data_IF_646045379432
#
_entry.id   IF_646045379432
#
_cell.length_a   1.000
_cell.length_b   1.000
_cell.length_c   1.000
_cell.angle_alpha   90.00
_cell.angle_beta   90.00
_cell.angle_gamma   90.00
#
_symmetry.space_group_name_H-M   'P 1'
#
loop_
_entity.id
_entity.type
_entity.pdbx_description
1 polymer ?
#
# COMPACT_ATOMS: atom_id res chain seq x y z
N UNK A 1 5.15 7.71 -10.89
CA UNK A 1 4.11 8.02 -11.43
C UNK A 1 2.77 8.08 -10.47
N UNK A 2 1.55 8.44 -10.72
CA UNK A 2 0.17 8.60 -9.26
C UNK A 2 -0.59 8.05 -9.95
N UNK A 3 -0.95 8.29 -11.44
CA UNK A 3 -1.89 8.19 -12.52
C UNK A 3 -1.21 7.94 -13.86
N UNK A 4 -2.01 7.10 -14.77
CA UNK A 4 -1.46 7.10 -15.98
C UNK A 4 -2.90 7.24 -16.84
N UNK A 5 -2.73 8.49 -17.93
CA UNK A 5 -3.57 8.11 -19.28
C UNK A 5 -2.90 7.26 -20.53
N UNK A 6 -4.09 6.34 -20.74
CA UNK A 6 -3.90 5.80 -21.93
C UNK A 6 -5.17 6.15 -22.84
N UNK A 7 -5.14 5.27 -24.14
CA UNK A 7 -6.01 5.32 -24.92
C UNK A 7 -6.54 3.97 -25.33
N UNK A 8 -7.40 3.64 -25.77
CA UNK A 8 -8.38 2.56 -26.68
C UNK A 8 -7.44 2.32 -27.83
N UNK A 9 -7.47 4.02 -28.45
CA UNK A 9 -7.08 3.95 -29.87
C UNK A 9 -5.70 4.38 -29.90
N UNK A 10 -4.68 3.62 -30.36
CA UNK A 10 -3.31 3.84 -30.21
C UNK A 10 -2.38 5.10 -31.05
N UNK A 11 -3.49 5.71 -31.92
CA UNK A 11 -2.86 6.74 -32.97
C UNK A 11 -3.51 8.08 -32.67
N UNK A 12 -4.24 8.06 -31.41
CA UNK A 12 -4.80 9.19 -30.61
C UNK A 12 -4.31 9.97 -29.84
N UNK A 13 -2.84 9.43 -29.66
CA UNK A 13 -1.75 10.50 -29.50
C UNK A 13 -1.29 11.68 -30.06
N UNK A 14 -1.45 11.42 -31.69
CA UNK A 14 -0.49 11.60 -32.32
C UNK A 14 -1.81 12.77 -33.21
N UNK A 15 -2.75 12.88 -32.93
CA UNK A 15 -3.54 13.73 -33.14
C UNK A 15 -4.28 14.72 -32.13
N UNK A 16 -3.31 15.08 -30.92
CA UNK A 16 -3.49 16.06 -29.98
C UNK A 16 -2.27 15.84 -29.55
N UNK A 17 -1.77 17.33 -29.99
CA UNK A 17 -0.48 18.09 -29.47
C UNK A 17 -1.04 19.05 -28.30
N UNK A 18 -2.25 19.15 -28.01
CA UNK A 18 -2.78 19.79 -26.66
C UNK A 18 -3.10 18.62 -25.10
N UNK A 19 -3.12 17.64 -25.96
CA UNK A 19 -2.71 16.81 -24.61
C UNK A 19 -2.18 16.95 -23.10
N UNK A 20 -1.33 17.52 -23.06
CA UNK A 20 -0.26 17.48 -21.89
C UNK A 20 -0.93 18.45 -21.31
N UNK A 21 -1.06 19.92 -22.30
CA UNK A 21 -1.74 21.19 -21.48
C UNK A 21 -2.60 20.96 -20.88
N UNK A 22 -3.95 20.23 -21.37
CA UNK A 22 -4.92 20.00 -21.09
C UNK A 22 -4.83 18.98 -20.00
N UNK A 23 -4.24 17.88 -19.86
CA UNK A 23 -3.74 17.51 -18.38
C UNK A 23 -3.56 18.42 -17.18
N UNK A 24 -2.23 19.06 -17.68
CA UNK A 24 -1.87 19.83 -16.68
C UNK A 24 -2.97 20.82 -15.93
N UNK A 25 -3.44 21.44 -16.69
CA UNK A 25 -4.66 22.12 -16.72
C UNK A 25 -5.50 21.62 -15.54
N UNK A 26 -5.72 20.28 -15.01
CA UNK A 26 -6.66 19.69 -14.11
C UNK A 26 -6.04 20.37 -12.74
N UNK A 27 -7.18 20.59 -12.07
CA UNK A 27 -6.38 21.04 -11.04
C UNK A 27 -6.02 19.63 -9.61
N UNK A 28 -5.34 19.16 -9.21
CA UNK A 28 -4.41 18.70 -8.73
C UNK A 28 -3.42 17.92 -9.44
N UNK A 29 -3.63 17.74 -10.19
CA UNK A 29 -1.97 17.47 -11.22
C UNK A 29 -0.85 18.55 -10.69
N UNK A 30 0.27 17.81 -10.61
CA UNK A 30 1.45 18.34 -10.18
C UNK A 30 2.41 18.69 -11.13
N UNK A 31 2.58 17.63 -11.85
CA UNK A 31 3.18 16.99 -13.41
C UNK A 31 2.96 15.70 -14.02
N UNK A 32 3.27 16.13 -15.41
CA UNK A 32 2.80 15.26 -16.52
C UNK A 32 3.99 15.27 -17.33
N UNK A 33 3.81 13.87 -18.05
CA UNK A 33 4.94 13.62 -18.92
C UNK A 33 4.96 12.56 -19.77
N UNK A 34 5.35 12.85 -21.54
CA UNK A 34 4.54 11.25 -21.85
C UNK A 34 5.98 10.75 -21.58
N UNK A 35 5.50 8.79 -22.18
CA UNK A 35 6.29 7.96 -21.96
C UNK A 35 5.54 6.96 -22.92
N UNK A 36 6.86 6.15 -23.81
CA UNK A 36 6.51 4.85 -24.35
C UNK A 36 7.17 3.35 -23.50
N UNK A 37 6.23 2.27 -23.61
CA UNK A 37 6.78 1.53 -23.13
C UNK A 37 6.88 -0.10 -23.54
N UNK A 38 8.09 -0.44 -23.95
CA UNK A 38 8.60 -1.72 -24.50
C UNK A 38 8.76 -2.91 -23.57
N UNK A 39 8.93 -4.23 -23.91
CA UNK A 39 9.96 -5.01 -23.77
C UNK A 39 10.92 -5.54 -24.65
N UNK A 40 11.88 -5.17 -24.00
CA UNK A 40 13.45 -5.58 -25.50
C UNK A 40 14.08 -6.65 -24.85
N UNK A 41 15.37 -7.23 -25.11
CA UNK A 41 16.43 -7.96 -24.97
C UNK A 41 17.34 -6.46 -24.84
N UNK A 42 18.14 -7.14 -23.56
CA UNK A 42 19.46 -6.00 -23.55
C UNK A 42 20.59 -7.55 -23.72
N UNK A 43 21.13 -6.86 -24.39
CA UNK A 43 22.35 -8.04 -24.73
C UNK A 43 23.42 -7.14 -24.34
N UNK A 44 24.67 -7.74 -23.61
CA UNK A 44 26.18 -6.97 -23.17
C UNK A 44 26.89 -8.37 -23.11
N UNK A 45 28.22 -8.24 -22.95
CA UNK A 45 29.42 -9.28 -22.53
C UNK A 45 29.00 -10.17 -21.43
N UNK A 46 28.31 -9.38 -20.91
CA UNK A 46 27.75 -10.66 -19.43
C UNK A 46 26.46 -11.57 -19.49
N UNK A 47 25.77 -11.16 -20.54
CA UNK A 47 24.80 -11.96 -21.06
C UNK A 47 23.72 -11.11 -22.04
N UNK A 48 22.04 -11.84 -21.99
CA UNK A 48 21.22 -11.25 -22.42
C UNK A 48 20.30 -11.34 -21.44
N UNK A 49 19.62 -10.15 -20.78
CA UNK A 49 18.10 -10.30 -20.09
C UNK A 49 17.31 -9.19 -20.62
N UNK A 50 16.28 -9.81 -20.29
CA UNK A 50 14.61 -8.63 -20.84
C UNK A 50 14.84 -8.23 -19.87
N UNK A 51 14.65 -6.41 -20.82
CA UNK A 51 14.39 -5.21 -19.99
C UNK A 51 12.61 -4.82 -20.44
N UNK A 52 12.60 -4.18 -19.30
CA UNK A 52 10.92 -3.28 -19.49
C UNK A 52 12.24 -2.10 -19.67
N UNK A 53 11.94 -1.55 -21.42
CA UNK A 53 12.47 -0.13 -21.76
C UNK A 53 10.99 0.59 -22.19
N UNK A 54 11.61 1.81 -21.24
CA UNK A 54 11.00 2.92 -21.14
C UNK A 54 11.44 4.55 -21.91
N UNK A 55 10.57 4.84 -23.14
CA UNK A 55 10.97 6.14 -23.68
C UNK A 55 10.70 7.09 -22.86
N UNK A 56 11.25 8.45 -22.17
CA UNK A 56 11.11 8.99 -21.65
C UNK A 56 11.44 10.89 -22.03
N UNK A 57 10.22 11.62 -21.66
CA UNK A 57 11.30 12.74 -22.20
C UNK A 57 11.79 13.48 -21.61
N UNK A 58 13.20 13.57 -21.24
CA UNK A 58 14.34 13.91 -20.21
C UNK A 58 14.07 15.13 -19.15
N UNK A 59 13.39 16.29 -20.06
CA UNK A 59 13.16 17.80 -19.24
C UNK A 59 12.14 16.97 -18.01
N UNK A 60 10.48 16.80 -18.51
CA UNK A 60 9.54 16.29 -17.99
C UNK A 60 9.77 15.20 -16.80
N UNK A 61 10.22 14.29 -17.45
CA UNK A 61 10.18 12.96 -16.55
C UNK A 61 10.86 13.06 -15.47
N UNK A 62 11.67 13.91 -14.90
CA UNK A 62 12.44 13.78 -13.28
C UNK A 62 11.11 14.62 -12.57
N UNK A 63 10.37 15.27 -12.93
CA UNK A 63 9.32 15.92 -12.29
C UNK A 63 8.23 14.94 -11.74
N UNK A 64 7.98 13.82 -12.55
CA UNK A 64 7.14 12.84 -12.36
C UNK A 64 7.62 11.18 -11.87
N UNK A 65 8.81 11.07 -12.05
CA UNK A 65 9.55 10.00 -11.68
C UNK A 65 10.44 10.05 -10.89
N UNK A 66 10.66 9.99 -9.48
CA UNK A 66 11.26 10.15 -8.80
C UNK A 66 12.33 9.41 -8.38
N UNK A 67 12.41 8.49 -9.17
CA UNK A 67 13.87 7.38 -9.48
C UNK A 67 15.08 8.55 -10.06
N UNK A 68 14.63 9.29 -10.90
CA UNK A 68 15.20 10.34 -12.03
C UNK A 68 15.96 11.01 -11.41
N UNK A 69 15.65 11.35 -10.44
CA UNK A 69 15.79 12.54 -9.63
C UNK A 69 16.99 12.60 -8.59
N UNK A 70 17.23 10.67 -8.25
CA UNK A 70 17.92 10.50 -6.91
C UNK A 70 19.01 9.11 -7.88
N UNK A 71 19.49 9.80 -8.92
CA UNK A 71 20.37 8.82 -9.43
C UNK A 71 21.62 8.48 -9.06
N UNK A 72 22.49 7.26 -9.10
CA UNK A 72 23.67 6.90 -8.25
C UNK A 72 24.67 7.05 -9.14
N UNK A 73 24.33 7.78 -10.48
CA UNK A 73 25.18 7.94 -11.22
C UNK A 73 24.93 8.47 -12.84
N UNK A 74 25.08 9.41 -13.25
CA UNK A 74 24.28 10.09 -14.21
C UNK A 74 22.93 11.46 -14.09
N UNK A 75 22.81 11.60 -15.38
CA UNK A 75 21.44 12.00 -15.30
C UNK A 75 20.62 11.19 -15.86
N UNK A 76 19.08 11.81 -16.16
CA UNK A 76 18.49 12.30 -17.53
C UNK A 76 18.48 12.66 -18.16
N UNK A 77 19.02 13.76 -18.23
CA UNK A 77 19.52 14.71 -18.88
C UNK A 77 20.93 14.38 -19.84
N UNK A 78 21.58 13.17 -19.10
CA UNK A 78 22.80 12.70 -20.32
C UNK A 78 22.24 11.92 -21.34
N UNK A 79 20.92 11.68 -21.67
CA UNK A 79 20.24 10.59 -22.19
C UNK A 79 20.40 11.65 -23.66
N UNK A 80 19.83 12.98 -23.62
CA UNK A 80 20.01 13.94 -25.05
C UNK A 80 21.86 13.98 -25.49
N UNK A 81 22.19 13.00 -25.95
CA UNK A 81 23.79 13.08 -26.32
C UNK A 81 23.63 12.78 -28.08
N UNK A 82 25.13 13.57 -28.41
CA UNK A 82 24.85 13.41 -30.20
C UNK A 82 25.74 12.15 -30.37
N UNK A 83 25.15 11.42 -30.97
CA UNK A 83 26.18 9.60 -31.17
C UNK A 83 25.55 8.87 -31.19
N UNK A 84 26.16 7.45 -29.99
CA UNK A 84 24.94 6.68 -29.52
C UNK A 84 24.32 7.35 -28.60
N UNK A 85 23.09 6.49 -28.87
CA UNK A 85 21.93 6.80 -27.81
C UNK A 85 21.98 6.59 -26.21
N UNK A 86 21.99 7.08 -25.17
CA UNK A 86 22.48 6.98 -23.78
C UNK A 86 20.82 5.89 -23.44
N UNK A 87 21.64 5.48 -22.32
CA UNK A 87 20.47 4.21 -21.56
C UNK A 87 20.79 4.48 -20.14
N UNK A 88 19.75 4.89 -19.51
CA UNK A 88 19.77 4.81 -18.03
C UNK A 88 19.02 3.15 -17.62
N UNK A 89 19.89 2.71 -16.62
CA UNK A 89 19.18 1.28 -16.33
C UNK A 89 19.40 1.24 -14.87
N UNK A 90 18.78 0.14 -14.35
CA UNK A 90 19.06 -0.25 -12.58
C UNK A 90 19.97 -0.57 -12.28
N UNK A 91 20.78 -0.60 -10.71
CA UNK A 91 21.80 -0.53 -10.10
C UNK A 91 21.78 -2.28 -10.19
N UNK A 92 20.81 -3.22 -10.22
CA UNK A 92 20.87 -4.95 -10.00
C UNK A 92 21.26 -5.05 -11.58
N UNK A 93 20.61 -4.62 -12.08
CA UNK A 93 21.08 -4.61 -13.76
C UNK A 93 22.40 -4.59 -14.39
N UNK A 94 22.71 -3.40 -14.18
CA UNK A 94 24.27 -3.08 -13.94
C UNK A 94 25.19 -4.27 -13.49
N UNK A 95 25.35 -4.39 -11.70
CA UNK A 95 25.06 -5.43 -11.50
C UNK A 95 25.32 -6.73 -12.05
N UNK A 96 24.35 -7.80 -12.57
CA UNK A 96 24.43 -8.66 -13.20
C UNK A 96 25.04 -9.18 -14.67
N UNK A 97 24.81 -8.16 -14.90
CA UNK A 97 25.43 -7.54 -16.68
C UNK A 97 27.28 -7.41 -16.35
N UNK A 98 27.45 -7.18 -15.68
CA UNK A 98 28.92 -6.50 -15.72
C UNK A 98 28.98 -4.97 -15.81
N UNK A 99 27.82 -4.50 -16.14
CA UNK A 99 28.18 -2.93 -16.77
C UNK A 99 28.21 -1.61 -16.00
N UNK A 100 29.07 -0.63 -16.60
CA UNK A 100 29.21 0.40 -15.31
C UNK A 100 28.92 1.63 -16.67
N UNK A 101 29.46 2.89 -15.92
CA UNK A 101 29.28 4.22 -17.01
C UNK A 101 29.82 4.22 -18.37
N UNK A 102 29.65 4.43 -19.26
CA UNK A 102 30.05 4.56 -20.43
C UNK A 102 30.04 2.97 -21.48
N UNK A 103 29.37 2.10 -20.60
CA UNK A 103 29.47 0.45 -21.10
C UNK A 103 28.80 0.76 -22.34
N UNK A 104 29.01 -0.03 -23.47
CA UNK A 104 28.38 -0.16 -25.09
C UNK A 104 27.27 -1.38 -24.85
N UNK A 105 25.98 -1.49 -24.92
CA UNK A 105 24.95 -2.38 -25.02
C UNK A 105 24.56 -2.54 -26.15
N UNK A 106 23.52 -3.72 -26.45
CA UNK A 106 22.54 -3.65 -27.55
C UNK A 106 21.33 -4.14 -27.40
N UNK A 107 20.36 -3.31 -28.19
CA UNK A 107 18.66 -3.83 -27.33
C UNK A 107 18.23 -4.31 -28.80
N UNK A 108 17.68 -5.59 -28.29
CA UNK A 108 16.68 -6.42 -29.19
C UNK A 108 15.53 -5.90 -29.04
N UNK A 109 14.98 -5.48 -30.53
CA UNK A 109 13.17 -5.36 -30.57
C UNK A 109 12.60 -6.94 -30.81
N UNK A 110 11.77 -7.38 -30.04
CA UNK A 110 10.79 -8.46 -30.69
C UNK A 110 10.15 -8.21 -31.95
N UNK A 111 10.10 -6.65 -32.06
CA UNK A 111 9.37 -6.43 -33.35
C UNK A 111 10.60 -6.00 -34.29
N UNK A 112 10.72 -7.49 -34.86
CA UNK A 112 11.42 -7.55 -36.12
C UNK A 112 11.38 -6.86 -37.40
N UNK A 113 11.99 -6.40 -38.17
CA UNK A 113 12.11 -6.27 -39.17
C UNK A 113 11.74 -7.18 -40.22
N UNK A 114 10.45 -7.28 -41.39
CA UNK A 114 10.34 -8.14 -42.31
C UNK A 114 11.38 -8.25 -43.59
N UNK A 115 12.46 -9.33 -43.49
CA UNK A 115 12.99 -9.45 -44.80
C UNK A 115 12.86 -10.43 -45.46
N UNK A 116 13.60 -10.69 -46.31
CA UNK A 116 13.49 -11.84 -47.91
C UNK A 116 13.44 -13.47 -46.68
N UNK A 117 14.15 -13.09 -46.14
CA UNK A 117 14.48 -14.62 -45.58
C UNK A 117 13.61 -14.40 -44.29
N UNK A 118 12.96 -13.96 -43.55
CA UNK A 118 11.68 -13.54 -42.38
C UNK A 118 12.03 -13.18 -41.60
N UNK A 119 11.41 -12.86 -40.75
CA UNK A 119 11.38 -11.57 -39.21
C UNK A 119 13.25 -11.81 -38.97
N UNK A 120 13.61 -10.83 -38.74
CA UNK A 120 14.84 -10.25 -38.14
C UNK A 120 14.62 -9.79 -37.65
N UNK A 121 15.34 -9.54 -35.97
CA UNK A 121 14.81 -8.70 -34.82
C UNK A 121 15.90 -7.36 -35.13
N UNK A 122 15.02 -6.42 -34.90
CA UNK A 122 15.72 -5.25 -35.16
C UNK A 122 17.15 -4.51 -33.46
N UNK A 123 18.23 -4.83 -33.85
CA UNK A 123 19.50 -4.59 -32.67
C UNK A 123 19.53 -3.09 -33.45
N UNK A 124 19.53 -2.19 -31.96
CA UNK A 124 20.29 -0.71 -31.76
C UNK A 124 21.48 -0.77 -30.47
N UNK A 125 22.56 -0.38 -31.16
CA UNK A 125 23.72 0.13 -29.71
C UNK A 125 23.02 1.13 -28.97
N UNK A 126 23.46 1.08 -27.76
CA UNK A 126 23.14 2.39 -26.48
C UNK A 126 24.68 2.63 -25.94
N UNK A 127 24.69 3.13 -24.83
CA UNK A 127 25.58 3.36 -23.87
C UNK A 127 25.28 4.03 -22.36
N UNK A 128 25.54 3.11 -21.67
CA UNK A 128 24.64 3.60 -20.41
C UNK A 128 25.67 4.87 -19.92
N UNK A 129 24.66 5.81 -19.89
CA UNK A 129 24.73 7.14 -19.26
C UNK A 129 24.41 7.38 -18.38
N UNK A 130 23.96 6.27 -16.91
CA UNK A 130 22.93 6.62 -15.90
C UNK A 130 22.75 4.94 -14.99
N UNK A 131 22.55 4.91 -13.59
CA UNK A 131 22.39 4.00 -13.17
C UNK A 131 21.57 4.61 -11.96
N UNK A 132 20.21 3.99 -11.87
CA UNK A 132 19.40 4.50 -10.88
C UNK A 132 19.32 3.33 -9.98
N UNK A 133 18.74 4.03 -8.63
CA UNK A 133 18.65 2.81 -7.63
C UNK A 133 17.20 3.13 -7.02
N UNK A 134 16.40 2.40 -6.79
CA UNK A 134 14.90 2.57 -6.40
C UNK A 134 14.76 1.81 -4.80
N UNK A 135 15.87 0.52 -4.63
CA UNK A 135 15.79 -0.31 -3.47
C UNK A 135 14.63 -1.29 -3.97
N UNK A 136 13.97 -1.43 -4.61
CA UNK A 136 13.15 -2.22 -5.52
C UNK A 136 13.80 -3.04 -6.66
N UNK A 137 14.27 -4.54 -6.08
CA UNK A 137 14.50 -5.71 -6.85
C UNK A 137 13.84 -5.33 -7.86
N UNK A 138 12.86 -5.37 -8.17
CA UNK A 138 12.20 -5.91 -9.59
C UNK A 138 12.39 -4.90 -10.73
N UNK A 139 12.64 -3.35 -10.00
CA UNK A 139 12.84 -1.97 -10.85
C UNK A 139 14.19 -2.14 -11.25
N UNK A 140 14.72 -2.08 -10.28
CA UNK A 140 16.39 -2.27 -10.53
C UNK A 140 16.88 -2.94 -10.90
N UNK A 141 16.04 -4.86 -11.53
CA UNK A 141 16.86 -5.48 -12.43
C UNK A 141 16.15 -5.49 -13.55
N UNK A 142 15.16 -4.84 -14.26
CA UNK A 142 14.53 -5.01 -15.51
C UNK A 142 13.94 -3.87 -15.83
N UNK A 143 14.43 -2.83 -15.62
CA UNK A 143 13.91 -1.71 -16.02
C UNK A 143 15.28 -0.61 -16.99
N UNK A 144 15.13 0.09 -17.78
CA UNK A 144 15.71 1.11 -18.24
C UNK A 144 15.32 1.97 -19.14
N UNK A 145 15.72 3.07 -18.91
CA UNK A 145 15.02 4.49 -19.31
C UNK A 145 15.98 4.95 -20.72
N UNK A 146 15.19 5.08 -21.77
CA UNK A 146 15.91 6.17 -23.03
C UNK A 146 15.05 7.10 -23.32
N UNK A 147 15.48 8.32 -24.10
CA UNK A 147 14.98 9.04 -25.05
C UNK A 147 13.54 8.21 -25.72
N UNK A 148 12.52 9.08 -25.96
CA UNK A 148 11.35 8.75 -26.60
C UNK A 148 11.84 8.26 -28.27
N UNK A 149 12.29 9.01 -28.65
CA UNK A 149 13.17 9.20 -29.73
C UNK A 149 13.59 8.00 -30.26
N UNK A 150 14.80 7.15 -29.79
CA UNK A 150 15.43 6.15 -29.63
C UNK A 150 14.50 5.39 -28.87
N UNK A 151 13.24 5.05 -28.03
CA UNK A 151 12.57 4.05 -27.85
C UNK A 151 11.95 3.77 -29.11
N UNK A 152 11.66 4.66 -29.76
CA UNK A 152 10.53 4.78 -31.07
C UNK A 152 11.40 3.80 -32.20
N UNK A 153 12.42 4.25 -32.66
CA UNK A 153 13.75 3.50 -33.37
C UNK A 153 14.08 2.43 -33.27
N UNK A 154 14.06 2.08 -31.69
CA UNK A 154 14.38 0.31 -31.54
C UNK A 154 13.16 -0.22 -31.60
N UNK A 155 11.49 0.20 -31.87
CA UNK A 155 10.18 -0.11 -32.35
C UNK A 155 10.24 -0.11 -33.65
N UNK A 156 10.56 0.64 -34.02
CA UNK A 156 10.46 0.82 -35.35
C UNK A 156 8.74 1.31 -35.57
N UNK A 157 8.34 2.62 -34.92
CA UNK A 157 7.40 3.30 -34.59
C UNK A 157 7.46 4.75 -34.92
N UNK A 158 6.14 5.24 -35.67
CA UNK A 158 5.83 6.14 -35.99
C UNK A 158 6.75 7.55 -35.07
N UNK A 159 6.76 8.45 -35.49
CA UNK A 159 7.98 9.51 -34.71
C UNK A 159 6.78 10.30 -33.55
N UNK A 160 5.50 10.27 -33.78
CA UNK A 160 4.36 10.49 -32.85
C UNK A 160 3.92 9.83 -31.82
N UNK A 161 4.67 8.33 -31.62
CA UNK A 161 3.67 7.70 -31.29
C UNK A 161 4.48 7.04 -29.53
N UNK A 162 2.87 7.37 -28.63
CA UNK A 162 3.24 7.53 -26.99
C UNK A 162 2.13 6.07 -26.76
N UNK A 163 2.81 5.71 -25.99
CA UNK A 163 1.77 4.51 -25.21
C UNK A 163 0.76 5.56 -24.03
N UNK A 164 1.26 6.57 -23.43
CA UNK A 164 0.56 7.32 -22.79
C UNK A 164 1.37 8.57 -22.39
N UNK A 165 0.58 8.99 -21.29
CA UNK A 165 0.93 10.21 -19.74
C UNK A 165 1.60 9.74 -18.83
N UNK A 166 1.86 9.97 -18.08
CA UNK A 166 2.19 9.79 -16.54
C UNK A 166 1.87 11.12 -15.64
N UNK A 167 1.50 10.79 -14.78
CA UNK A 167 1.10 11.60 -13.77
C UNK A 167 1.75 12.17 -12.56
N UNK A 168 1.40 13.07 -11.96
CA UNK A 168 1.87 12.97 -10.19
C UNK A 168 0.76 13.97 -9.56
N UNK A 169 -0.02 13.95 -8.39
CA UNK A 169 -1.00 14.60 -8.14
C UNK A 169 -0.11 15.15 -6.71
N UNK A 170 -1.22 16.32 -6.49
CA UNK A 170 -0.88 16.51 -4.95
C UNK A 170 -1.05 15.77 -3.77
N UNK A 171 -2.39 15.25 -4.02
CA UNK A 171 -2.30 14.17 -2.96
C UNK A 171 -2.80 12.84 -3.33
N UNK A 172 -1.45 12.10 -2.89
CA UNK A 172 -1.55 10.35 -3.58
C UNK A 172 -2.88 9.71 -3.44
N UNK A 173 -3.14 10.01 -2.20
CA UNK A 173 -4.49 9.01 -1.88
C UNK A 173 -6.18 9.86 -2.22
N UNK A 174 -6.21 10.68 -2.81
CA UNK A 174 -6.57 10.99 -3.64
C UNK A 174 -6.57 11.05 -5.30
N UNK A 175 -5.69 9.84 -5.50
CA UNK A 175 -4.85 9.81 -7.19
C UNK A 175 -6.45 9.33 -7.77
N UNK A 176 -7.39 8.79 -7.46
CA UNK A 176 -8.58 8.28 -8.04
C UNK A 176 -9.62 9.24 -8.47
N UNK A 177 -9.82 10.06 -7.66
CA UNK A 177 -10.77 11.75 -8.19
C UNK A 177 -9.71 12.40 -8.69
N UNK A 178 -8.51 12.63 -9.02
CA UNK A 178 -7.88 13.32 -9.72
C UNK A 178 -7.86 12.75 -11.09
N UNK A 179 -8.12 11.00 -11.43
CA UNK A 179 -8.09 10.07 -12.37
C UNK A 179 -9.24 10.24 -12.97
N UNK A 180 -10.31 10.64 -12.31
CA UNK A 180 -11.93 10.76 -12.90
C UNK A 180 -12.01 12.29 -13.23
N UNK A 181 -11.05 12.98 -12.88
CA UNK A 181 -11.36 14.81 -13.63
C UNK A 181 -10.75 14.34 -14.63
N UNK A 182 -9.90 14.07 -14.80
CA UNK A 182 -8.79 13.95 -15.43
C UNK A 182 -9.00 13.59 -16.97
N UNK A 183 -9.78 12.63 -16.97
CA UNK A 183 -10.35 11.08 -17.29
C UNK A 183 -12.01 11.62 -18.31
N UNK A 184 -12.46 12.55 -17.32
CA UNK A 184 -13.63 13.49 -18.12
C UNK A 184 -13.28 13.93 -18.89
N UNK A 185 -12.26 15.24 -18.60
CA UNK A 185 -11.97 16.40 -19.09
C UNK A 185 -11.17 15.90 -20.65
N UNK A 186 -10.27 14.66 -20.74
CA UNK A 186 -9.98 14.46 -22.14
C UNK A 186 -11.20 13.38 -22.84
N UNK A 187 -12.24 13.21 -22.12
CA UNK A 187 -13.02 12.32 -23.03
C UNK A 187 -12.46 11.05 -23.47
N UNK A 188 -13.44 10.51 -24.40
CA UNK A 188 -13.13 9.38 -25.29
C UNK A 188 -12.11 9.42 -26.96
N UNK A 189 -11.00 9.34 -27.21
CA UNK A 189 -10.84 7.75 -26.54
C UNK A 189 -10.01 7.26 -25.33
N UNK A 190 -9.53 8.36 -24.71
CA UNK A 190 -9.08 8.25 -23.47
C UNK A 190 -9.62 7.77 -22.23
N UNK A 191 -8.60 7.11 -21.28
CA UNK A 191 -8.53 6.65 -19.83
C UNK A 191 -7.97 6.79 -19.18
N UNK A 192 -7.93 7.06 -17.97
CA UNK A 192 -7.14 7.57 -16.90
C UNK A 192 -7.01 6.53 -15.56
N UNK A 193 -6.21 5.40 -15.43
CA UNK A 193 -6.21 4.41 -14.15
C UNK A 193 -5.10 5.16 -13.42
N UNK A 194 -5.32 5.49 -12.03
CA UNK A 194 -4.72 5.52 -10.41
C UNK A 194 -3.58 4.39 -10.25
N UNK A 195 -2.84 4.90 -9.53
CA UNK A 195 -2.03 3.98 -9.06
C UNK A 195 -2.51 2.69 -7.93
N UNK A 196 -3.56 3.23 -7.26
CA UNK A 196 -4.47 2.14 -6.45
C UNK A 196 -4.98 1.11 -7.28
N UNK A 197 -5.53 1.51 -8.55
CA UNK A 197 -6.47 1.02 -10.09
C UNK A 197 -5.60 -0.14 -10.53
N UNK A 198 -4.37 0.38 -10.41
CA UNK A 198 -3.06 -0.39 -11.23
C UNK A 198 -2.78 -1.57 -10.56
N UNK A 199 -2.44 -1.35 -8.58
CA UNK A 199 -2.23 -2.40 -7.90
C UNK A 199 -3.62 -2.94 -7.49
N UNK A 200 -5.07 -2.77 -7.47
CA UNK A 200 -6.01 -3.49 -7.72
C UNK A 200 -6.06 -4.63 -6.65
N UNK A 201 -5.19 -5.50 -7.48
CA UNK A 201 -5.07 -7.60 -6.73
C UNK A 201 -4.41 -7.16 -5.55
N UNK A 202 -3.25 -6.20 -5.04
CA UNK A 202 -2.97 -5.76 -4.08
C UNK A 202 -3.35 -5.36 -2.94
N UNK A 203 -4.48 -4.07 -3.53
CA UNK A 203 -5.41 -3.50 -2.62
C UNK A 203 -6.11 -4.49 -2.31
N UNK A 204 -6.90 -5.50 -2.70
CA UNK A 204 -7.49 -6.60 -2.59
C UNK A 204 -7.07 -7.51 -1.52
N UNK A 205 -6.08 -7.78 -1.55
CA UNK A 205 -5.18 -8.19 -0.74
C UNK A 205 -4.75 -7.98 0.80
N UNK A 206 -4.82 -6.69 0.62
CA UNK A 206 -4.62 -6.22 2.00
C UNK A 206 -5.43 -5.80 2.58
N UNK A 207 -6.92 -5.28 2.09
CA UNK A 207 -8.48 -5.41 2.51
C UNK A 207 -8.74 -7.32 3.33
N UNK A 208 -8.28 -7.95 2.20
CA UNK A 208 -8.81 -9.45 2.79
C UNK A 208 -7.81 -10.02 4.41
N UNK A 209 -6.79 -9.44 4.25
CA UNK A 209 -5.58 -9.24 5.51
C UNK A 209 -6.44 -8.60 6.14
N UNK A 210 -6.42 -7.29 6.46
CA UNK A 210 -7.37 -6.53 7.11
C UNK A 210 -8.73 -7.28 7.74
N UNK A 211 -9.44 -7.53 6.95
CA UNK A 211 -10.81 -8.10 7.34
C UNK A 211 -10.46 -9.81 8.24
N UNK A 212 -9.79 -10.61 7.99
CA UNK A 212 -8.55 -11.53 8.50
C UNK A 212 -8.58 -11.05 10.00
N UNK A 213 -7.09 -9.99 10.03
CA UNK A 213 -7.00 -9.54 11.75
C UNK A 213 -8.19 -9.51 12.03
N UNK A 214 -8.91 -8.40 11.96
CA UNK A 214 -10.15 -8.15 12.13
C UNK A 214 -11.02 -9.16 12.91
N UNK A 215 -11.36 -10.36 12.20
CA UNK A 215 -11.86 -11.42 12.69
C UNK A 215 -11.01 -12.20 13.87
N UNK A 216 -9.65 -12.42 13.74
CA UNK A 216 -8.95 -12.86 14.75
C UNK A 216 -9.18 -11.96 16.18
N UNK A 217 -9.04 -11.04 15.63
CA UNK A 217 -8.82 -9.85 17.09
C UNK A 217 -10.53 -10.01 17.94
N UNK A 218 -11.57 -9.90 16.36
CA UNK A 218 -12.74 -10.05 17.42
C UNK A 218 -13.36 -10.90 18.12
N UNK A 219 -12.36 -12.33 17.41
CA UNK A 219 -12.83 -13.79 17.99
C UNK A 219 -12.00 -13.64 19.97
N UNK A 220 -11.03 -13.44 19.74
CA UNK A 220 -9.98 -12.87 21.27
C UNK A 220 -11.21 -12.37 21.73
N UNK A 221 -11.72 -11.08 21.94
CA UNK A 221 -12.24 -10.01 22.47
C UNK A 221 -13.71 -10.99 22.86
N UNK A 222 -14.23 -11.96 21.85
CA UNK A 222 -15.55 -12.69 22.18
C UNK A 222 -15.05 -13.56 23.23
N UNK A 223 -13.71 -14.22 23.99
CA UNK A 223 -12.96 -15.49 24.16
C UNK A 223 -12.71 -14.42 25.41
N UNK A 224 -12.57 -13.35 25.81
CA UNK A 224 -12.32 -12.50 26.74
C UNK A 224 -13.82 -11.83 27.58
N UNK A 225 -14.81 -11.71 26.45
CA UNK A 225 -16.04 -11.27 26.79
C UNK A 225 -16.76 -12.64 27.37
N UNK A 226 -16.76 -13.85 26.68
CA UNK A 226 -17.01 -14.83 27.67
C UNK A 226 -16.51 -15.44 28.99
N UNK A 227 -15.07 -15.17 29.20
CA UNK A 227 -14.36 -15.30 30.39
C UNK A 227 -15.49 -14.47 31.71
N UNK A 228 -15.62 -13.17 31.11
CA UNK A 228 -15.59 -12.16 31.92
C UNK A 228 -17.54 -12.65 32.47
N UNK A 229 -18.44 -13.11 31.84
CA UNK A 229 -19.30 -13.49 32.01
C UNK A 229 -19.66 -14.80 32.90
N UNK A 230 -18.47 -15.46 32.64
CA UNK A 230 -18.37 -16.62 33.34
C UNK A 230 -17.72 -16.47 35.11
N UNK A 231 -16.50 -15.45 35.01
CA UNK A 231 -16.41 -15.45 36.25
C UNK A 231 -17.26 -14.69 37.21
N UNK A 232 -18.08 -13.86 36.41
CA UNK A 232 -19.20 -13.19 37.13
C UNK A 232 -20.38 -13.71 37.73
N UNK A 233 -20.82 -14.70 36.80
CA UNK A 233 -21.74 -16.25 36.65
C UNK A 233 -21.63 -16.83 38.20
N UNK A 234 -19.86 -16.74 38.18
CA UNK A 234 -19.33 -17.81 39.49
C UNK A 234 -19.35 -17.09 40.89
N UNK A 235 -19.73 -15.47 40.12
CA UNK A 235 -19.35 -15.08 41.84
C UNK A 235 -20.74 -14.38 42.26
N UNK A 236 -21.20 -14.46 40.94
CA UNK A 236 -23.05 -14.65 41.96
C UNK A 236 -23.36 -15.91 42.77
N UNK A 237 -23.13 -17.03 41.68
CA UNK A 237 -23.50 -18.20 42.93
C UNK A 237 -22.57 -18.58 44.15
N UNK A 238 -21.87 -18.42 44.26
CA UNK A 238 -20.86 -17.55 45.55
C UNK A 238 -21.43 -16.86 46.52
N UNK A 239 -22.30 -15.91 45.61
CA UNK A 239 -22.25 -14.66 46.72
C UNK A 239 -23.87 -15.26 47.12
N UNK A 240 -24.74 -16.12 46.60
CA UNK A 240 -25.87 -16.37 46.28
C UNK A 240 -26.98 -16.05 47.81
N UNK A 241 -26.04 -16.76 48.61
CA UNK A 241 -26.97 -16.24 50.19
C UNK A 241 -26.32 -14.65 51.00
N UNK A 242 -25.35 -14.18 50.45
CA UNK A 242 -25.03 -12.72 50.78
C UNK A 242 -25.96 -11.83 49.97
N UNK A 243 -26.41 -12.11 48.85
CA UNK A 243 -27.00 -11.40 48.41
C UNK A 243 -28.63 -11.75 48.70
N UNK A 244 -29.36 -12.69 48.98
CA UNK A 244 -30.59 -13.00 49.78
C UNK A 244 -30.84 -12.61 51.07
N UNK A 245 -29.81 -12.63 51.82
CA UNK A 245 -29.60 -11.77 53.34
C UNK A 245 -29.77 -10.10 52.97
N UNK A 246 -29.08 -9.41 52.09
CA UNK A 246 -29.34 -8.15 51.97
C UNK A 246 -30.77 -7.90 51.25
N UNK A 247 -31.13 -8.75 50.28
CA UNK A 247 -32.54 -8.52 49.82
C UNK A 247 -33.55 -8.89 51.28
N UNK A 248 -33.58 -9.45 51.84
CA UNK A 248 -34.26 -9.68 52.87
C UNK A 248 -34.68 -8.82 53.92
N UNK A 249 -33.60 -7.85 53.69
CA UNK A 249 -33.08 -6.64 54.53
C UNK A 249 -33.61 -5.10 54.04
N UNK A 250 -34.21 -5.84 52.97
CA UNK A 250 -35.10 -4.46 51.92
C UNK A 250 -34.39 -3.95 51.08
N UNK A 251 -33.00 -4.42 50.48
CA UNK A 251 -32.32 -4.33 48.95
C UNK A 251 -33.23 -4.79 47.98
N UNK A 252 -33.72 -3.72 47.08
CA UNK A 252 -33.60 -4.00 45.53
C UNK A 252 -33.23 -4.64 44.54
N UNK A 253 -34.16 -5.28 43.64
CA UNK A 253 -33.28 -5.76 42.64
C UNK A 253 -32.33 -4.90 42.06
N UNK A 254 -32.83 -3.78 41.80
CA UNK A 254 -32.16 -2.56 41.11
C UNK A 254 -31.04 -2.28 41.75
N UNK A 255 -30.58 -2.20 43.29
CA UNK A 255 -29.69 -2.38 44.06
C UNK A 255 -28.22 -3.17 43.59
N UNK A 256 -29.24 -4.39 43.60
CA UNK A 256 -28.33 -5.84 43.20
C UNK A 256 -27.51 -5.76 42.13
N UNK A 257 -28.38 -5.28 40.94
CA UNK A 257 -27.89 -5.04 39.17
C UNK A 257 -26.87 -3.83 39.29
N UNK A 258 -26.98 -3.23 39.64
CA UNK A 258 -26.30 -1.86 40.16
C UNK A 258 -24.68 -2.47 40.46
N UNK A 259 -24.93 -2.81 41.97
CA UNK A 259 -23.14 -3.43 42.56
C UNK A 259 -22.51 -4.16 41.35
N UNK A 260 -23.16 -5.37 40.68
CA UNK A 260 -22.85 -6.20 39.44
C UNK A 260 -22.46 -5.46 38.50
N UNK A 261 -22.91 -4.15 38.07
CA UNK A 261 -22.78 -3.62 37.02
C UNK A 261 -21.43 -2.59 37.35
N UNK A 262 -21.32 -2.07 38.39
CA UNK A 262 -20.14 -1.16 38.72
C UNK A 262 -19.06 -2.07 38.72
N UNK A 263 -19.55 -3.46 38.91
CA UNK A 263 -18.18 -4.46 39.46
C UNK A 263 -17.92 -4.79 38.22
N UNK A 264 -18.44 -4.71 37.03
CA UNK A 264 -17.89 -5.47 35.89
C UNK A 264 -17.10 -4.44 35.14
N UNK A 265 -17.75 -3.13 35.77
CA UNK A 265 -17.57 -1.69 35.00
C UNK A 265 -15.76 -1.61 35.73
N UNK A 266 -15.43 -1.74 36.74
CA UNK A 266 -14.57 -1.52 37.49
C UNK A 266 -13.45 -2.52 36.68
N UNK A 267 -13.67 -3.84 36.58
CA UNK A 267 -13.01 -4.66 35.76
C UNK A 267 -12.36 -4.44 34.50
N UNK A 268 -13.40 -3.68 33.45
CA UNK A 268 -13.46 -3.37 32.28
C UNK A 268 -12.23 -2.33 32.57
N UNK A 269 -12.45 -1.16 33.72
CA UNK A 269 -11.72 0.25 33.33
C UNK A 269 -9.71 -0.08 33.65
N UNK A 270 -10.32 -1.17 35.06
CA UNK A 270 -8.51 -1.66 34.94
C UNK A 270 -7.72 -2.88 34.10
N UNK A 271 -8.80 -3.11 33.30
CA UNK A 271 -8.31 -4.11 32.16
C UNK A 271 -7.95 -3.08 30.87
N UNK A 272 -8.62 -2.34 30.59
CA UNK A 272 -8.41 -1.24 29.76
C UNK A 272 -6.99 -0.49 30.06
N UNK A 273 -6.87 -0.07 30.99
CA UNK A 273 -5.49 0.52 31.35
C UNK A 273 -4.65 -0.27 31.51
N UNK A 274 -4.58 -1.54 31.69
CA UNK A 274 -3.50 -2.62 31.74
C UNK A 274 -3.46 -2.87 30.39
N UNK A 275 -4.26 -2.67 29.55
CA UNK A 275 -3.98 -3.00 28.13
C UNK A 275 -3.51 -2.07 27.41
N UNK A 276 -3.34 -0.81 28.21
CA UNK A 276 -3.08 0.27 27.31
C UNK A 276 -1.63 0.35 27.64
N UNK A 277 -1.05 0.26 28.74
CA UNK A 277 -0.18 0.39 29.56
C UNK A 277 0.80 -0.70 28.96
N UNK A 278 0.50 -1.60 28.37
CA UNK A 278 0.96 -3.07 28.06
C UNK A 278 1.34 -2.70 26.62
N UNK A 279 -0.14 -2.42 26.04
CA UNK A 279 -0.14 -2.43 24.25
C UNK A 279 0.50 -1.21 23.85
N UNK A 280 0.74 -0.17 24.54
CA UNK A 280 1.27 1.58 24.08
C UNK A 280 2.60 1.14 24.77
N UNK A 281 3.29 0.40 25.91
CA UNK A 281 4.75 0.40 26.29
C UNK A 281 5.77 -0.52 25.47
N UNK A 282 5.10 -1.82 24.61
CA UNK A 282 5.41 -2.85 23.42
C UNK A 282 5.41 -1.66 22.56
N UNK A 283 4.26 -1.04 21.76
CA UNK A 283 4.40 -0.35 20.29
C UNK A 283 5.49 0.47 20.69
N UNK A 284 5.91 1.62 22.08
CA UNK A 284 6.85 2.43 22.08
C UNK A 284 8.01 1.81 21.49
N UNK A 285 8.63 0.81 22.58
CA UNK A 285 9.52 -0.01 22.76
C UNK A 285 10.13 -0.99 21.43
N UNK A 286 9.19 -1.14 20.60
CA UNK A 286 9.11 -1.81 19.22
C UNK A 286 9.53 -0.60 18.29
N UNK A 287 8.63 0.45 18.38
CA UNK A 287 9.11 1.70 17.73
C UNK A 287 10.94 2.36 18.12
N UNK A 288 11.38 1.96 19.41
CA UNK A 288 12.48 2.87 19.57
C UNK A 288 13.83 1.90 19.07
N UNK A 289 13.33 0.29 19.35
CA UNK A 289 14.87 -0.29 19.47
C UNK A 289 14.71 -1.18 18.16
N UNK A 290 13.67 -1.42 17.26
CA UNK A 290 13.34 -1.55 15.77
C UNK A 290 14.37 -2.93 15.66
N UNK A 291 13.60 -4.07 16.42
CA UNK A 291 14.25 -5.28 16.70
C UNK A 291 14.35 -6.40 15.51
N UNK A 292 12.91 -5.96 14.72
CA UNK A 292 12.51 -6.20 13.53
C UNK A 292 12.88 -5.50 11.90
N UNK A 293 14.34 -5.94 11.64
CA UNK A 293 14.83 -5.94 10.72
C UNK A 293 14.10 -6.73 9.08
N UNK A 294 14.12 -6.00 8.57
CA UNK A 294 13.13 -6.17 7.16
C UNK A 294 14.59 -6.70 6.11
N UNK A 295 14.39 -8.11 5.58
CA UNK A 295 15.57 -8.31 4.28
C UNK A 295 15.33 -6.96 3.52
N UNK A 296 16.30 -6.59 2.92
CA UNK A 296 17.02 -5.32 2.08
C UNK A 296 16.11 -5.78 0.69
N UNK A 297 16.65 -6.88 0.51
CA UNK A 297 16.33 -7.58 -0.82
C UNK A 297 14.87 -7.88 -1.07
N UNK A 298 13.64 -7.29 0.05
CA UNK A 298 12.43 -7.65 -0.61
C UNK A 298 11.49 -6.80 -0.11
N UNK A 299 11.97 -5.79 0.97
CA UNK A 299 11.30 -4.70 1.25
C UNK A 299 11.89 -3.33 1.24
N UNK A 300 11.61 -2.24 0.46
CA UNK A 300 12.46 -0.98 0.54
C UNK A 300 12.26 -0.47 1.96
N UNK A 301 11.89 -1.18 3.33
CA UNK A 301 12.03 -0.42 4.25
C UNK A 301 12.71 -1.20 5.14
N UNK A 302 13.90 -0.95 5.60
CA UNK A 302 14.97 -1.03 6.86
C UNK A 302 14.33 -1.86 7.91
N UNK A 303 12.95 -1.11 8.13
CA UNK A 303 12.64 -1.78 9.43
C UNK A 303 11.30 -1.26 9.69
N UNK A 304 10.67 -2.53 10.85
CA UNK A 304 8.90 -2.51 10.50
C UNK A 304 8.42 -1.02 11.20
N UNK A 305 7.84 -0.26 10.07
CA UNK A 305 6.99 1.12 10.32
C UNK A 305 5.85 0.86 11.57
N UNK A 306 5.86 1.09 13.07
CA UNK A 306 5.07 1.77 13.93
C UNK A 306 3.95 3.04 14.16
N UNK A 307 3.03 2.91 13.40
CA UNK A 307 2.02 4.13 13.42
C UNK A 307 0.98 4.01 14.43
N UNK A 308 1.78 4.57 15.90
CA UNK A 308 0.36 4.80 16.31
C UNK A 308 -0.69 6.10 16.06
N UNK A 309 -1.89 5.90 16.21
CA UNK A 309 -2.73 6.34 15.92
C UNK A 309 -3.52 6.71 17.09
N UNK A 310 -3.90 7.91 17.28
CA UNK A 310 -4.63 8.74 18.87
C UNK A 310 -5.96 7.92 18.66
N UNK A 311 -6.84 8.13 17.51
CA UNK A 311 -8.00 7.28 17.31
C UNK A 311 -8.34 6.16 17.04
N UNK A 312 -7.24 5.10 16.62
CA UNK A 312 -7.79 4.32 17.12
C UNK A 312 -7.54 3.62 18.65
N UNK A 313 -6.83 3.92 19.40
CA UNK A 313 -6.18 3.97 20.76
C UNK A 313 -7.98 3.74 21.35
N UNK A 314 -8.01 5.63 20.81
CA UNK A 314 -9.64 5.75 21.76
C UNK A 314 -10.54 4.98 21.40
N UNK A 315 -10.98 4.26 19.88
CA UNK A 315 -12.28 3.73 19.44
C UNK A 315 -12.08 1.97 20.13
N UNK A 316 -10.65 1.64 20.46
CA UNK A 316 -10.40 0.42 20.65
C UNK A 316 -10.85 0.13 22.36
N UNK A 317 -10.46 1.49 22.84
CA UNK A 317 -10.55 1.38 24.55
C UNK A 317 -12.13 1.39 24.57
N UNK A 318 -12.82 2.91 24.09
CA UNK A 318 -14.39 2.77 24.07
C UNK A 318 -15.22 1.40 24.00
N UNK A 319 -14.64 0.76 22.58
CA UNK A 319 -15.02 -1.01 22.36
C UNK A 319 -14.57 -1.91 23.31
N UNK A 320 -13.72 -1.66 24.19
CA UNK A 320 -13.81 -2.60 24.65
C UNK A 320 -14.39 -2.58 26.30
N UNK A 321 -14.82 -1.36 26.76
CA UNK A 321 -15.69 -0.63 27.58
C UNK A 321 -16.76 -1.41 27.47
N UNK A 322 -17.54 -0.75 26.04
CA UNK A 322 -18.84 -1.15 25.94
C UNK A 322 -18.88 -2.50 25.95
N UNK A 323 -17.83 -3.56 25.23
CA UNK A 323 -18.14 -5.12 25.09
C UNK A 323 -18.28 -5.52 27.19
N UNK A 324 -17.14 -5.02 28.19
CA UNK A 324 -17.18 -5.56 29.44
C UNK A 324 -18.39 -4.65 29.57
N UNK A 325 -19.17 -3.80 29.92
CA UNK A 325 -20.04 -3.50 30.01
C UNK A 325 -21.55 -4.11 29.82
N UNK A 326 -21.53 -4.48 28.56
CA UNK A 326 -22.48 -5.51 27.80
C UNK A 326 -22.51 -6.74 28.78
N UNK A 327 -21.37 -7.57 28.44
CA UNK A 327 -20.92 -8.84 29.03
C UNK A 327 -21.34 -8.81 30.55
N UNK A 328 -21.18 -7.97 31.54
CA UNK A 328 -22.09 -7.67 33.09
C UNK A 328 -23.62 -8.15 32.56
N UNK A 329 -23.90 -7.45 31.57
CA UNK A 329 -25.94 -7.64 31.74
C UNK A 329 -26.51 -8.64 31.79
N UNK A 330 -25.79 -9.67 31.67
CA UNK A 330 -26.47 -11.09 31.72
C UNK A 330 -25.95 -11.48 33.48
N UNK A 331 -24.73 -12.06 33.97
CA UNK A 331 -24.71 -12.05 35.36
C UNK A 331 -25.70 -10.87 35.97
N UNK A 332 -26.08 -9.23 36.00
CA UNK A 332 -26.35 -9.03 36.52
C UNK A 332 -27.27 -9.04 36.72
N UNK A 333 -28.09 -9.04 35.51
CA UNK A 333 -29.67 -9.75 36.07
C UNK A 333 -30.00 -10.54 36.35
N UNK A 334 -29.09 -12.02 36.07
CA UNK A 334 -29.13 -12.78 37.14
C UNK A 334 -29.05 -12.88 38.67
N UNK A 335 -28.07 -12.06 38.90
CA UNK A 335 -28.13 -11.68 40.46
C UNK A 335 -29.60 -11.15 40.91
N UNK A 336 -29.73 -10.58 39.98
CA UNK A 336 -31.29 -9.34 40.59
C UNK A 336 -32.56 -10.46 40.87
N UNK A 337 -32.64 -11.27 40.14
CA UNK A 337 -33.98 -11.97 40.05
C UNK A 337 -33.78 -13.26 41.01
N UNK A 338 -32.98 -13.32 41.63
CA UNK A 338 -32.89 -14.08 43.00
C UNK A 338 -34.00 -14.19 43.76
N UNK A 339 -34.70 -15.74 44.03
CA UNK A 339 -35.69 -15.34 45.30
C UNK A 339 -35.08 -15.47 46.82
N UNK A 340 -35.13 -14.61 47.58
CA UNK A 340 -34.52 -14.79 48.97
C UNK A 340 -35.28 -16.46 49.77
N UNK A 341 -36.28 -16.24 49.64
CA UNK A 341 -36.52 -17.78 50.71
C UNK A 341 -36.11 -19.10 49.56
N UNK A 342 -35.71 -19.00 48.56
CA UNK A 342 -35.16 -20.48 47.81
C UNK A 342 -33.75 -20.49 47.89
N UNK A 343 -32.99 -19.38 48.04
CA UNK A 343 -31.64 -19.29 48.39
C UNK A 343 -31.46 -19.58 49.78
N UNK A 344 -32.37 -19.05 50.66
CA UNK A 344 -31.94 -19.44 52.48
C UNK A 344 -32.64 -21.02 52.58
N UNK A 345 -33.43 -21.85 51.55
CA UNK A 345 -34.08 -22.72 52.12
C UNK A 345 -33.33 -24.02 51.53
N UNK A 346 -32.17 -23.90 50.45
CA UNK A 346 -31.25 -25.06 50.18
C UNK A 346 -30.36 -25.02 50.76
N UNK A 347 -30.53 -25.85 52.31
CA UNK A 347 -29.07 -26.48 53.22
C UNK A 347 -29.60 -27.92 53.10
#
# INVERSE_FOLDING_TARGET
AHAIVMSYIPSAFESRSDLLDRVRSVKGVTGATPFSYTEVMLSAGGGVKGVVLRGIDPQSAPAVLSMLRQMRAGSAADLEREGTPGLIIGEELAKRLGLGMGSRVNLLSPSGQKTTSGYAPRVRPFEVVGIFKTGMFEYDSSLGFVTLNAARDVLGLPENYLSGVELTVADVYKADKTAAEVSTELGSPFYVRSWMEMNANLFAALKLEKIGMFILLAMVVLIGSFSIVTTLVMLVMEKTRDIAIIMSMGATSGMIRRIFMFQGTIIGVIGTLLGYALGLSLGWLLKRYQFIKLPENVYTLDHLPIIISLSDVLIIGASAMLLCFLATLYPARQASRLQPAEALRYE
#
